data_IF_317187647040
#
_entry.id   IF_317187647040
#
_cell.length_a   1.000
_cell.length_b   1.000
_cell.length_c   1.000
_cell.angle_alpha   90.00
_cell.angle_beta   90.00
_cell.angle_gamma   90.00
#
_symmetry.space_group_name_H-M   'P 1'
#
loop_
_entity.id
_entity.type
_entity.pdbx_description
1 polymer ?
#
# COMPACT_ATOMS: atom_id res chain seq x y z
N UNK A 1 -13.44 -14.75 9.83
CA UNK A 1 -13.18 -13.30 9.45
C UNK A 1 -12.68 -12.77 10.85
N UNK A 2 -13.11 -11.98 12.28
CA UNK A 2 -12.85 -11.37 12.74
C UNK A 2 -11.15 -11.47 13.47
N UNK A 3 -11.12 -13.13 13.69
CA UNK A 3 -9.88 -13.12 14.43
C UNK A 3 -8.30 -12.83 12.99
N UNK A 4 -8.70 -12.98 11.84
CA UNK A 4 -7.53 -12.61 10.98
C UNK A 4 -7.52 -10.84 11.01
N UNK A 5 -8.90 -10.12 11.16
CA UNK A 5 -8.62 -9.02 11.44
C UNK A 5 -7.80 -8.31 13.21
N UNK A 6 -8.20 -9.22 14.06
CA UNK A 6 -7.25 -8.41 14.95
C UNK A 6 -6.02 -9.53 14.94
N UNK A 7 -5.62 -10.06 14.15
CA UNK A 7 -4.29 -10.02 14.15
C UNK A 7 -3.62 -9.95 13.60
N UNK A 8 -4.32 -8.78 12.04
CA UNK A 8 -3.53 -7.84 11.49
C UNK A 8 -3.41 -6.26 12.09
N UNK A 9 -4.49 -6.33 12.82
CA UNK A 9 -4.02 -5.58 13.71
C UNK A 9 -3.06 -5.26 15.13
N UNK A 10 -2.60 -6.73 15.16
CA UNK A 10 -1.34 -7.26 16.14
C UNK A 10 -0.18 -6.73 15.58
N UNK A 11 -0.34 -6.53 14.14
CA UNK A 11 0.90 -6.75 13.23
C UNK A 11 1.75 -8.71 13.14
N UNK A 12 0.89 -9.12 13.27
CA UNK A 12 0.70 -10.47 13.44
C UNK A 12 0.70 -11.05 11.71
N UNK A 13 0.60 -10.59 10.77
CA UNK A 13 0.02 -10.93 9.12
C UNK A 13 0.76 -12.42 9.06
N UNK A 14 1.16 -13.15 9.65
CA UNK A 14 1.68 -14.45 8.74
C UNK A 14 0.64 -15.24 9.58
N UNK A 15 0.17 -15.37 10.77
CA UNK A 15 -0.64 -15.90 11.41
C UNK A 15 -1.94 -15.54 11.20
N UNK A 16 -2.35 -14.21 10.77
CA UNK A 16 -3.56 -13.76 9.56
C UNK A 16 -3.91 -14.78 8.29
N UNK A 17 -2.67 -14.72 7.73
CA UNK A 17 -2.27 -15.35 6.56
C UNK A 17 -3.15 -17.41 6.89
N UNK A 18 -2.69 -17.60 7.81
CA UNK A 18 -3.01 -19.34 7.96
C UNK A 18 -4.26 -19.27 8.20
N UNK A 19 -5.04 -17.94 9.26
CA UNK A 19 -6.54 -18.13 9.74
C UNK A 19 -7.27 -17.85 8.18
N UNK A 20 -6.32 -17.05 7.35
CA UNK A 20 -7.27 -16.56 5.86
C UNK A 20 -7.29 -17.84 5.19
N UNK A 21 -6.34 -18.88 5.09
CA UNK A 21 -6.05 -19.95 4.39
C UNK A 21 -7.57 -20.61 4.89
N UNK A 22 -7.49 -21.25 6.00
CA UNK A 22 -8.39 -21.60 6.69
C UNK A 22 -9.94 -21.45 6.41
N UNK A 23 -10.10 -20.13 6.20
CA UNK A 23 -11.35 -19.67 5.83
C UNK A 23 -11.66 -19.82 4.59
N UNK A 24 -10.97 -19.94 4.06
CA UNK A 24 -10.82 -20.01 2.17
C UNK A 24 -11.00 -20.98 1.80
N UNK A 25 -10.86 -22.18 2.67
CA UNK A 25 -11.10 -23.41 2.29
C UNK A 25 -12.78 -24.03 2.54
N UNK A 26 -13.00 -23.30 3.38
CA UNK A 26 -14.64 -23.63 4.28
C UNK A 26 -15.38 -22.67 3.68
N UNK A 27 -15.06 -21.57 3.17
CA UNK A 27 -16.24 -20.74 2.97
C UNK A 27 -16.11 -20.22 1.11
N UNK A 28 -14.68 -20.54 0.80
CA UNK A 28 -14.67 -20.10 -0.86
C UNK A 28 -14.40 -18.84 -0.51
N UNK A 29 -13.62 -18.02 -1.64
CA UNK A 29 -12.95 -16.97 -2.01
C UNK A 29 -14.45 -16.22 -1.99
N UNK A 30 -14.18 -14.90 -1.46
CA UNK A 30 -15.20 -13.60 -1.58
C UNK A 30 -14.06 -12.13 -1.03
N UNK A 31 -14.82 -11.23 -1.40
CA UNK A 31 -14.35 -9.82 -1.88
C UNK A 31 -13.70 -9.29 -0.12
N UNK A 32 -14.12 -9.70 0.35
CA UNK A 32 -13.73 -9.51 1.81
C UNK A 32 -12.53 -10.26 2.28
N UNK A 33 -12.76 -11.56 2.08
CA UNK A 33 -11.72 -12.50 2.54
C UNK A 33 -10.51 -12.06 1.18
N UNK A 34 -10.56 -11.87 -0.35
CA UNK A 34 -9.54 -11.21 -0.87
C UNK A 34 -8.71 -9.95 -0.37
N UNK A 35 -9.43 -9.41 0.18
CA UNK A 35 -8.91 -7.93 0.65
C UNK A 35 -8.30 -8.59 2.10
N UNK A 36 -8.72 -8.66 2.90
CA UNK A 36 -7.57 -9.56 3.81
C UNK A 36 -6.50 -10.47 3.71
N UNK A 37 -6.71 -11.18 2.93
CA UNK A 37 -5.41 -11.46 2.40
C UNK A 37 -4.40 -10.85 1.82
N UNK A 38 -4.53 -10.04 1.26
CA UNK A 38 -3.87 -9.43 0.54
C UNK A 38 -3.12 -8.03 0.95
N UNK A 39 -4.04 -7.84 2.36
CA UNK A 39 -3.26 -6.75 3.63
C UNK A 39 -2.27 -7.27 4.44
N UNK A 40 -2.82 -9.15 4.61
CA UNK A 40 -1.61 -9.56 5.03
C UNK A 40 -0.58 -9.78 4.47
N UNK A 41 -0.58 -10.38 3.21
CA UNK A 41 0.43 -10.45 2.34
C UNK A 41 1.14 -8.97 2.07
N UNK A 42 0.67 -8.43 1.91
CA UNK A 42 1.36 -6.62 1.77
C UNK A 42 2.11 -6.44 3.39
N UNK A 43 1.62 -7.42 4.71
CA UNK A 43 2.10 -7.07 5.74
C UNK A 43 3.66 -8.04 5.79
N UNK A 44 3.44 -8.94 4.45
CA UNK A 44 4.70 -9.89 5.19
C UNK A 44 5.59 -9.33 4.15
N UNK A 45 5.54 -8.43 3.04
CA UNK A 45 6.49 -7.64 2.47
C UNK A 45 6.21 -9.08 0.86
N UNK A 46 5.33 -9.82 0.88
CA UNK A 46 4.74 -10.43 -0.49
C UNK A 46 3.71 -9.66 -1.41
N UNK A 47 4.23 -8.66 -1.76
CA UNK A 47 3.95 -7.85 -3.01
C UNK A 47 3.32 -8.99 -4.15
N UNK A 48 3.68 -9.63 -4.93
CA UNK A 48 3.09 -10.22 -5.85
C UNK A 48 1.77 -11.48 -5.66
N UNK A 49 1.70 -11.73 -4.41
CA UNK A 49 0.92 -12.35 -3.48
C UNK A 49 -0.10 -11.55 -3.08
N UNK A 50 0.03 -10.21 -2.79
CA UNK A 50 -1.26 -9.03 -2.26
C UNK A 50 -1.32 -8.78 -3.71
N UNK A 51 -1.08 -8.82 -4.38
CA UNK A 51 -1.74 -8.13 -6.11
C UNK A 51 -2.73 -9.06 -6.49
N UNK A 52 -2.22 -10.37 -6.47
CA UNK A 52 -3.11 -11.51 -6.83
C UNK A 52 -4.73 -11.57 -5.92
N UNK A 53 -4.48 -11.47 -5.07
CA UNK A 53 -5.43 -11.35 -3.71
C UNK A 53 -6.29 -9.97 -4.15
N UNK A 54 -5.71 -8.95 -4.39
CA UNK A 54 -6.82 -7.37 -4.90
C UNK A 54 -6.88 -7.97 -5.95
N UNK A 55 -6.49 -8.11 -7.13
CA UNK A 55 -7.23 -8.62 -8.64
C UNK A 55 -8.42 -9.60 -8.66
N UNK A 56 -8.11 -10.36 -7.57
CA UNK A 56 -9.04 -11.77 -7.41
C UNK A 56 -10.51 -11.34 -6.87
N UNK A 57 -10.31 -9.80 -5.82
CA UNK A 57 -11.57 -9.17 -5.12
C UNK A 57 -11.95 -8.20 -6.10
N UNK A 58 -11.34 -7.32 -6.77
CA UNK A 58 -11.78 -6.94 -7.38
C UNK A 58 -12.83 -7.45 -9.12
N UNK A 59 -11.95 -8.70 -9.31
CA UNK A 59 -12.71 -9.42 -10.48
C UNK A 59 -14.55 -9.92 -9.83
N UNK A 60 -14.74 -9.81 -8.96
CA UNK A 60 -15.93 -10.12 -8.35
C UNK A 60 -16.64 -8.42 -8.38
N UNK A 61 -16.16 -7.48 -7.47
CA UNK A 61 -16.65 -6.14 -7.30
C UNK A 61 -15.77 -5.05 -7.92
N UNK A 62 -15.90 -4.84 -9.49
CA UNK A 62 -14.49 -3.74 -9.64
C UNK A 62 -14.73 -2.58 -9.35
N UNK A 63 -15.62 -2.15 -8.40
CA UNK A 63 -15.93 -0.93 -7.73
C UNK A 63 -15.58 -0.99 -6.10
N UNK A 64 -15.37 -2.13 -5.46
CA UNK A 64 -15.12 -2.04 -4.44
C UNK A 64 -13.82 -1.11 -3.61
N UNK A 65 -14.20 0.11 -3.32
CA UNK A 65 -13.47 1.60 -2.92
C UNK A 65 -12.73 0.96 -2.05
N UNK A 66 -12.96 -0.56 -0.78
CA UNK A 66 -11.99 -0.27 -0.12
C UNK A 66 -10.86 -1.23 -0.68
N UNK A 67 -11.30 -2.14 -1.75
CA UNK A 67 -10.10 -3.26 -2.21
C UNK A 67 -9.44 -2.43 -3.04
N UNK A 68 -9.55 -0.87 -3.98
CA UNK A 68 -8.66 -0.28 -5.00
C UNK A 68 -7.87 0.88 -3.75
N UNK A 69 -8.61 1.00 -2.72
CA UNK A 69 -8.03 1.65 -1.29
C UNK A 69 -6.40 1.00 -1.16
N UNK A 70 -6.87 -0.21 -0.59
CA UNK A 70 -5.88 -1.57 0.20
C UNK A 70 -4.84 -1.75 -1.33
N UNK A 71 -5.32 -1.62 -2.55
CA UNK A 71 -4.55 -2.01 -3.77
C UNK A 71 -3.66 -0.75 -4.23
N UNK A 72 -3.83 0.51 -4.05
CA UNK A 72 -3.44 1.84 -3.88
C UNK A 72 -1.96 1.75 -3.05
N UNK A 73 -2.62 1.26 -2.09
CA UNK A 73 -1.35 1.42 -0.48
C UNK A 73 -0.15 0.58 -0.98
N UNK A 74 -1.03 -1.18 -1.71
CA UNK A 74 0.61 -2.18 -1.54
C UNK A 74 0.94 -1.38 -3.02
N UNK A 75 1.10 -0.65 -3.93
CA UNK A 75 1.18 0.05 -5.01
C UNK A 75 2.18 0.50 -4.74
N UNK A 76 2.08 1.82 -3.39
CA UNK A 76 3.16 2.52 -3.34
C UNK A 76 4.10 2.46 -2.76
N UNK A 77 3.75 1.23 -1.77
CA UNK A 77 4.85 0.25 -1.07
C UNK A 77 5.61 -0.39 -2.09
N UNK A 78 5.13 -1.22 -2.94
CA UNK A 78 5.72 -1.71 -3.72
C UNK A 78 6.65 -0.97 -4.44
N UNK A 79 6.76 0.40 -4.95
CA UNK A 79 7.83 1.27 -5.57
C UNK A 79 7.28 1.58 -7.12
N UNK A 80 5.37 1.72 -7.03
CA UNK A 80 4.67 1.64 -8.02
C UNK A 80 3.62 2.91 -7.87
N UNK A 81 4.30 3.97 -7.97
CA UNK A 81 3.32 5.55 -7.65
C UNK A 81 2.63 5.51 -8.84
N UNK A 82 2.52 5.64 -9.70
CA UNK A 82 1.86 5.80 -11.29
C UNK A 82 0.75 5.06 -10.92
N UNK A 83 0.64 3.62 -10.70
CA UNK A 83 -0.14 2.48 -10.41
C UNK A 83 -1.42 3.49 -9.39
N UNK A 84 -0.25 3.47 -8.00
CA UNK A 84 -1.17 3.90 -6.94
C UNK A 84 -2.14 5.15 -7.25
N UNK A 85 -1.54 5.83 -7.83
CA UNK A 85 -2.64 7.48 -7.85
C UNK A 85 -3.58 7.02 -9.13
N UNK A 86 -3.59 6.28 -9.98
CA UNK A 86 -4.41 5.64 -11.08
C UNK A 86 -5.57 4.95 -10.53
N UNK A 87 -4.92 4.33 -9.47
CA UNK A 87 -6.19 3.45 -8.29
C UNK A 87 -6.90 4.19 -7.44
N UNK A 88 -5.80 4.92 -6.61
CA UNK A 88 -6.56 6.22 -5.77
C UNK A 88 -7.84 7.32 -6.95
N UNK A 89 -7.31 7.47 -7.73
CA UNK A 89 -7.78 8.37 -8.82
C UNK A 89 -9.49 7.76 -8.98
N UNK A 90 -9.24 6.55 -9.46
CA UNK A 90 -10.52 5.60 -9.86
C UNK A 90 -11.42 5.68 -8.62
N UNK A 91 -11.11 5.03 -7.31
CA UNK A 91 -12.17 5.41 -6.23
C UNK A 91 -12.34 6.41 -5.84
N UNK A 92 -11.98 7.85 -5.47
CA UNK A 92 -12.24 9.18 -5.93
C UNK A 92 -12.92 9.65 -6.59
N UNK A 93 -13.09 8.94 -7.80
CA UNK A 93 -14.41 9.28 -9.15
C UNK A 93 -15.41 8.57 -8.56
N UNK A 94 -15.71 7.13 -7.87
CA UNK A 94 -16.61 6.35 -7.45
C UNK A 94 -17.10 7.11 -6.13
N UNK A 95 -16.66 7.65 -5.04
CA UNK A 95 -16.88 8.06 -3.84
C UNK A 95 -15.85 9.11 -3.34
N UNK A 96 -16.10 10.91 -3.80
CA UNK A 96 -15.49 11.60 -3.88
C UNK A 96 -15.37 12.55 -2.63
N UNK A 97 -16.55 12.11 -1.69
CA UNK A 97 -16.64 12.33 -0.62
C UNK A 97 -16.00 11.22 0.50
N UNK A 98 -15.91 10.25 0.22
CA UNK A 98 -15.08 9.33 1.30
C UNK A 98 -14.19 9.48 1.89
N UNK A 99 -14.33 9.90 3.61
CA UNK A 99 -13.32 10.40 4.49
C UNK A 99 -12.04 9.16 4.14
N UNK A 100 -12.22 7.92 4.00
CA UNK A 100 -11.18 7.01 4.00
C UNK A 100 -10.33 7.45 3.00
N UNK A 101 -10.57 7.94 2.18
CA UNK A 101 -9.50 8.43 0.76
C UNK A 101 -8.86 9.49 1.20
N UNK A 102 -9.37 10.20 1.64
CA UNK A 102 -8.28 11.62 2.30
C UNK A 102 -7.09 10.72 2.98
N UNK A 103 -7.46 9.74 3.70
CA UNK A 103 -6.71 9.08 5.36
C UNK A 103 -5.66 8.33 4.13
N UNK A 104 -5.98 7.29 3.00
CA UNK A 104 -5.07 6.47 1.63
C UNK A 104 -4.12 7.84 1.02
N UNK A 105 -5.03 8.67 0.67
CA UNK A 105 -3.58 9.73 -0.39
C UNK A 105 -3.26 10.26 0.89
N UNK A 106 -2.87 10.69 2.03
CA UNK A 106 -1.42 10.82 2.83
C UNK A 106 -0.87 9.79 2.90
N UNK A 107 -1.39 8.61 3.60
CA UNK A 107 -0.69 7.36 3.42
C UNK A 107 0.37 7.41 2.30
N UNK A 108 -0.17 7.19 0.74
CA UNK A 108 0.32 6.98 -0.41
C UNK A 108 1.62 8.28 -0.15
N UNK A 109 1.20 9.45 -0.31
CA UNK A 109 2.14 10.68 -0.31
C UNK A 109 3.34 10.17 0.69
N UNK A 110 3.01 10.18 2.30
CA UNK A 110 3.88 10.07 2.94
C UNK A 110 5.04 8.97 2.34
N UNK A 111 3.90 7.54 1.87
CA UNK A 111 4.76 6.55 1.60
C UNK A 111 5.92 6.72 0.19
N UNK A 112 5.17 7.76 -0.84
CA UNK A 112 6.51 7.86 -1.83
C UNK A 112 7.20 9.06 -1.56
N UNK A 113 6.94 10.24 -0.70
CA UNK A 113 8.08 11.05 0.14
C UNK A 113 8.92 10.49 1.03
N UNK A 114 8.57 10.00 1.65
CA UNK A 114 9.88 9.51 2.69
C UNK A 114 10.70 8.86 1.69
N UNK A 115 10.58 7.93 0.08
CA UNK A 115 11.22 7.65 -0.64
C UNK A 115 12.20 8.49 -1.72
N UNK A 116 11.90 9.91 -1.63
CA UNK A 116 12.19 10.81 -2.15
C UNK A 116 13.69 11.16 -1.45
N UNK A 117 14.95 10.83 -2.20
CA UNK A 117 16.11 11.17 -1.58
C UNK A 117 15.88 12.59 -1.01
N UNK A 118 16.76 12.97 0.38
CA UNK A 118 16.54 14.66 0.44
C UNK A 118 17.29 15.26 -0.26
N UNK A 119 16.46 16.63 -0.99
CA UNK A 119 17.12 17.51 -2.04
C UNK A 119 18.91 17.64 -2.22
N UNK A 120 19.60 17.20 -3.10
CA UNK A 120 20.61 16.87 -2.72
C UNK A 120 21.70 18.46 -1.89
N UNK A 121 22.03 18.22 -0.74
CA UNK A 121 23.01 18.72 -0.28
C UNK A 121 24.26 19.68 -0.87
N UNK A 122 23.54 20.51 -1.26
CA UNK A 122 24.75 21.49 -2.74
C UNK A 122 26.13 21.08 -1.65
N UNK A 123 26.82 20.36 -2.59
CA UNK A 123 28.21 20.52 -2.62
C UNK A 123 28.58 21.73 -2.73
N UNK A 124 28.45 22.79 -1.69
CA UNK A 124 29.63 23.76 -1.35
C UNK A 124 31.10 23.53 -1.33
N UNK A 125 31.74 23.31 -2.85
CA UNK A 125 33.29 23.25 -3.16
C UNK A 125 33.35 24.38 -2.26
N UNK A 126 34.59 24.20 -1.18
CA UNK A 126 35.22 24.95 -0.61
C UNK A 126 36.12 25.96 -1.80
N UNK A 127 35.22 26.74 -1.98
CA UNK A 127 36.69 28.18 -2.52
C UNK A 127 37.73 28.20 -1.88
N UNK A 128 38.86 27.52 -1.93
CA UNK A 128 40.08 27.35 -1.53
C UNK A 128 40.83 28.82 -1.85
N UNK A 129 40.40 29.58 -0.62
CA UNK A 129 41.15 30.84 -0.81
C UNK A 129 42.54 30.75 -0.33
N UNK A 130 43.15 30.45 -1.48
CA UNK A 130 44.59 30.55 -1.73
C UNK A 130 45.22 32.14 -1.71
N UNK A 131 44.92 32.43 -0.38
CA UNK A 131 45.73 33.72 -0.30
C UNK A 131 47.55 33.76 -0.05
N UNK A 132 47.79 34.47 0.01
CA UNK A 132 49.72 34.66 0.23
C UNK A 132 50.54 33.90 -0.31
N UNK A 133 51.99 34.04 -0.85
CA UNK A 133 53.01 34.95 -0.62
C UNK A 133 54.00 34.51 -1.98
N UNK A 134 54.58 36.25 -1.57
CA UNK A 134 55.43 36.68 -2.60
C UNK A 134 55.33 36.64 -3.96
#
# INVERSE_FOLDING_TARGET
>A
MLRAVCLLAAGRPEQALDRLRALLDVFGPDPDLMRLTGLACTGTGDYPAAERAYLAGLHDDPHDIALLCAYAELCARAAQPEKADALWAWAAVLDPDNPELHRIRAGIDYVLGARRPPPGGGTQRPAVTGRGDR
#
